data_IF_273303480852
#
_entry.id   IF_273303480852
#
_cell.length_a   1.000
_cell.length_b   1.000
_cell.length_c   1.000
_cell.angle_alpha   90.00
_cell.angle_beta   90.00
_cell.angle_gamma   90.00
#
_symmetry.space_group_name_H-M   'P 1'
#
loop_
_entity.id
_entity.type
_entity.pdbx_description
1 polymer ?
#
# COMPACT_ATOMS: atom_id res chain seq x y z
N UNK A 1 -18.96 -57.19 -39.36
CA UNK A 1 -18.43 -57.14 -40.46
C UNK A 1 -17.27 -56.17 -40.39
N UNK A 2 -16.15 -56.83 -40.20
CA UNK A 2 -14.97 -57.28 -40.88
C UNK A 2 -14.49 -56.20 -41.87
N UNK A 3 -12.76 -55.83 -41.32
CA UNK A 3 -11.90 -56.72 -41.50
C UNK A 3 -10.45 -55.23 -41.27
N UNK A 4 -9.56 -55.36 -40.94
CA UNK A 4 -8.50 -55.44 -40.58
C UNK A 4 -6.91 -54.74 -40.80
N UNK A 5 -6.23 -54.16 -39.97
CA UNK A 5 -4.81 -54.83 -39.46
C UNK A 5 -4.22 -54.52 -40.98
N UNK A 6 -3.12 -54.17 -40.92
CA UNK A 6 -1.33 -54.55 -40.65
C UNK A 6 -0.68 -53.49 -40.63
N UNK A 7 0.07 -53.46 -39.61
CA UNK A 7 1.26 -53.57 -39.63
C UNK A 7 2.68 -53.44 -40.66
N UNK A 8 3.85 -52.27 -40.40
CA UNK A 8 5.33 -52.40 -40.19
C UNK A 8 6.02 -51.86 -40.15
N UNK A 9 6.67 -52.05 -39.90
CA UNK A 9 8.56 -51.83 -39.14
C UNK A 9 9.18 -52.88 -39.77
N UNK A 10 10.71 -52.89 -39.87
CA UNK A 10 11.60 -51.62 -39.51
C UNK A 10 12.46 -51.59 -40.89
N UNK A 11 13.13 -50.42 -40.75
CA UNK A 11 14.72 -50.99 -41.04
C UNK A 11 16.25 -49.43 -40.97
N UNK A 12 17.32 -50.28 -40.11
CA UNK A 12 18.20 -49.42 -39.90
C UNK A 12 18.93 -49.23 -40.80
N UNK A 13 19.26 -47.89 -41.17
CA UNK A 13 20.58 -47.28 -41.94
C UNK A 13 21.76 -46.50 -41.26
N UNK A 14 22.68 -46.94 -40.46
CA UNK A 14 23.88 -45.86 -40.13
C UNK A 14 24.55 -45.37 -41.45
N UNK A 15 25.12 -43.79 -41.00
CA UNK A 15 25.56 -42.84 -41.84
C UNK A 15 26.32 -41.73 -40.75
N UNK A 16 27.82 -42.11 -40.65
CA UNK A 16 28.44 -40.95 -40.18
C UNK A 16 28.63 -39.80 -40.98
N UNK A 17 28.36 -38.81 -40.40
CA UNK A 17 29.74 -37.89 -41.03
C UNK A 17 29.76 -36.43 -40.54
N UNK A 18 30.39 -35.65 -40.03
CA UNK A 18 31.16 -34.64 -40.03
C UNK A 18 30.26 -33.42 -39.31
N UNK A 19 31.26 -33.03 -38.30
CA UNK A 19 30.88 -31.91 -37.60
C UNK A 19 30.72 -30.11 -38.17
N UNK A 20 29.61 -29.51 -38.30
CA UNK A 20 30.07 -28.20 -38.65
C UNK A 20 29.01 -27.29 -37.15
N UNK A 21 29.72 -26.89 -36.50
CA UNK A 21 29.20 -25.78 -35.65
C UNK A 21 27.99 -24.77 -35.60
N UNK A 22 27.30 -24.88 -36.04
CA UNK A 22 26.31 -23.47 -36.02
C UNK A 22 25.95 -23.04 -34.33
N UNK A 23 26.38 -22.36 -34.09
CA UNK A 23 26.45 -21.50 -32.99
C UNK A 23 24.93 -20.48 -32.89
N UNK A 24 23.81 -21.31 -32.89
CA UNK A 24 22.44 -20.60 -32.90
C UNK A 24 22.23 -19.53 -31.86
N UNK A 25 22.90 -18.24 -31.53
CA UNK A 25 22.48 -17.40 -30.76
C UNK A 25 21.12 -17.21 -30.38
N UNK A 26 20.69 -17.60 -29.07
CA UNK A 26 19.39 -17.56 -28.42
C UNK A 26 19.51 -15.95 -27.78
N UNK A 27 18.89 -15.43 -28.92
CA UNK A 27 18.75 -13.99 -28.12
C UNK A 27 17.41 -14.29 -27.15
N UNK A 28 17.55 -14.74 -26.12
CA UNK A 28 16.07 -14.56 -25.08
C UNK A 28 16.48 -13.82 -24.39
N UNK A 29 15.90 -12.35 -24.20
CA UNK A 29 16.09 -11.48 -23.37
C UNK A 29 16.66 -12.24 -22.18
N UNK A 30 17.11 -11.59 -21.44
CA UNK A 30 17.33 -11.64 -19.54
C UNK A 30 16.33 -11.52 -19.06
N UNK A 31 16.15 -13.21 -18.27
CA UNK A 31 14.92 -12.79 -17.31
C UNK A 31 15.57 -12.54 -16.09
N UNK A 32 15.57 -11.16 -15.99
CA UNK A 32 16.23 -10.63 -14.74
C UNK A 32 15.18 -10.94 -13.44
N UNK A 33 15.71 -11.50 -13.01
CA UNK A 33 15.12 -11.74 -11.52
C UNK A 33 14.95 -10.68 -10.61
N UNK A 34 13.87 -10.15 -10.37
CA UNK A 34 13.87 -8.69 -9.61
C UNK A 34 14.47 -9.01 -7.93
N UNK A 35 15.35 -9.98 -7.67
CA UNK A 35 15.51 -10.36 -6.45
C UNK A 35 17.23 -10.60 -7.04
N UNK A 36 18.33 -9.65 -6.64
CA UNK A 36 19.68 -10.35 -6.95
C UNK A 36 20.11 -11.67 -6.21
N UNK A 37 20.71 -12.67 -6.74
CA UNK A 37 21.59 -13.49 -6.23
C UNK A 37 22.27 -13.45 -4.61
N UNK A 38 21.94 -13.82 -3.24
CA UNK A 38 23.63 -13.35 -2.67
C UNK A 38 24.54 -13.97 -2.83
N UNK A 39 25.50 -13.51 -3.61
CA UNK A 39 26.93 -14.06 -4.43
C UNK A 39 27.30 -12.71 -5.38
N UNK A 40 27.13 -11.96 -5.86
CA UNK A 40 27.19 -10.92 -6.52
C UNK A 40 28.32 -9.66 -5.76
N UNK A 41 29.41 -9.67 -6.16
CA UNK A 41 30.34 -8.22 -5.68
C UNK A 41 29.77 -6.96 -5.31
N UNK A 42 29.70 -6.82 -4.17
CA UNK A 42 29.35 -5.53 -3.22
C UNK A 42 29.19 -4.19 -4.46
N UNK A 43 28.03 -3.81 -5.04
CA UNK A 43 27.08 -2.81 -5.87
C UNK A 43 27.68 -1.29 -5.34
N UNK A 44 29.03 -1.08 -4.66
CA UNK A 44 29.01 0.42 -3.84
C UNK A 44 29.25 1.20 -5.25
N UNK A 45 29.04 1.19 -6.35
CA UNK A 45 29.66 2.10 -7.75
C UNK A 45 28.95 1.93 -9.02
N UNK A 46 27.51 1.25 -8.61
CA UNK A 46 26.47 0.77 -9.70
C UNK A 46 25.80 1.66 -9.35
N UNK A 47 25.00 3.09 -9.93
CA UNK A 47 23.89 3.43 -9.98
C UNK A 47 22.61 2.46 -9.95
N UNK A 48 21.63 2.37 -9.28
CA UNK A 48 20.53 1.35 -9.64
C UNK A 48 20.75 0.12 -8.51
N UNK A 49 22.11 -0.40 -8.22
CA UNK A 49 22.23 -1.61 -7.35
C UNK A 49 21.69 -1.68 -5.81
N UNK A 50 21.66 -2.70 -5.84
CA UNK A 50 21.17 -3.02 -3.95
C UNK A 50 21.99 -3.37 -3.25
N UNK A 51 22.69 -2.53 -2.25
CA UNK A 51 23.59 -3.00 -0.81
C UNK A 51 22.72 -3.74 0.56
N UNK A 52 22.78 -5.02 0.12
CA UNK A 52 22.10 -5.75 1.31
C UNK A 52 23.02 -6.17 2.27
N UNK A 53 21.99 -7.48 2.84
CA UNK A 53 22.80 -8.25 3.63
C UNK A 53 22.54 -9.32 3.21
N UNK A 54 24.08 -10.41 3.69
CA UNK A 54 23.90 -11.67 3.05
C UNK A 54 22.69 -12.74 3.85
N UNK A 55 21.88 -12.37 4.43
CA UNK A 55 21.13 -12.59 5.43
C UNK A 55 19.61 -12.55 4.82
N UNK A 56 18.62 -13.88 5.00
CA UNK A 56 17.61 -13.92 4.12
C UNK A 56 16.48 -13.58 5.57
N UNK A 57 15.27 -13.66 4.90
CA UNK A 57 14.39 -12.45 5.47
C UNK A 57 13.67 -13.88 6.49
N UNK A 58 13.59 -13.62 7.49
CA UNK A 58 12.86 -14.67 8.54
C UNK A 58 11.19 -14.80 7.50
N UNK A 59 11.15 -16.52 7.11
CA UNK A 59 10.26 -16.92 6.61
C UNK A 59 8.86 -16.92 7.83
N UNK A 60 9.15 -17.40 9.37
CA UNK A 60 8.58 -17.12 10.22
C UNK A 60 8.68 -16.93 11.68
N UNK A 61 8.05 -15.12 11.44
CA UNK A 61 9.16 -14.43 12.69
C UNK A 61 8.26 -14.92 13.72
N UNK A 62 8.42 -15.10 15.01
CA UNK A 62 8.04 -15.90 16.33
C UNK A 62 7.64 -14.67 17.66
N UNK A 63 6.47 -13.82 17.23
CA UNK A 63 5.72 -12.51 17.55
C UNK A 63 5.02 -12.64 18.50
N UNK A 64 5.03 -12.94 19.93
CA UNK A 64 4.19 -12.80 20.60
C UNK A 64 2.92 -12.10 20.45
N UNK A 65 1.59 -12.30 20.63
CA UNK A 65 0.03 -12.09 20.22
C UNK A 65 0.07 -10.50 20.92
N UNK A 66 0.57 -10.40 21.96
CA UNK A 66 0.64 -9.02 22.41
C UNK A 66 2.37 -8.13 21.63
N UNK A 67 2.46 -8.50 21.26
CA UNK A 67 3.56 -7.83 20.58
C UNK A 67 3.44 -7.18 18.94
N UNK A 68 2.20 -8.55 18.60
CA UNK A 68 1.11 -8.37 17.30
C UNK A 68 0.15 -7.24 17.50
N UNK A 69 -0.52 -7.27 19.02
CA UNK A 69 -1.67 -6.14 19.03
C UNK A 69 -1.00 -5.18 19.11
N UNK A 70 -0.23 -4.36 19.60
CA UNK A 70 0.78 -3.93 20.09
C UNK A 70 1.11 -2.60 18.36
N UNK A 71 1.68 -3.72 18.01
CA UNK A 71 1.90 -2.72 16.79
C UNK A 71 1.14 -2.59 15.56
N UNK A 72 -0.16 -3.16 15.66
CA UNK A 72 -1.44 -2.82 15.01
C UNK A 72 -2.29 -1.54 15.62
N UNK A 73 -2.58 -1.25 17.27
CA UNK A 73 -2.72 -0.52 17.92
C UNK A 73 -2.14 0.32 17.66
N UNK A 74 -0.57 0.27 17.85
CA UNK A 74 0.38 1.73 17.01
C UNK A 74 0.03 2.17 15.52
N UNK A 75 0.60 1.79 14.49
CA UNK A 75 0.14 1.70 13.49
C UNK A 75 -1.58 2.37 13.28
N UNK A 76 -2.42 2.19 13.90
CA UNK A 76 -4.00 2.65 14.03
C UNK A 76 -3.99 4.10 14.39
N UNK A 77 -3.11 4.77 15.69
CA UNK A 77 -3.11 5.66 16.20
C UNK A 77 -1.89 6.69 15.39
N UNK A 78 -1.29 6.25 14.37
CA UNK A 78 -0.13 6.78 13.85
C UNK A 78 -1.06 7.11 12.72
N UNK A 79 -1.77 6.45 12.19
CA UNK A 79 -2.90 6.65 10.95
C UNK A 79 -3.91 7.73 11.19
N UNK A 80 -4.74 7.45 12.41
CA UNK A 80 -5.68 8.73 12.67
C UNK A 80 -4.99 9.93 12.94
N UNK A 81 -3.90 9.92 13.72
CA UNK A 81 -2.77 10.94 14.06
C UNK A 81 -2.59 12.22 13.00
N UNK A 82 -2.01 11.10 11.84
CA UNK A 82 -1.74 11.82 10.37
C UNK A 82 -2.68 12.24 9.97
N UNK A 83 -4.27 11.62 9.58
CA UNK A 83 -5.43 12.35 9.48
C UNK A 83 -5.89 13.26 10.29
N UNK A 84 -5.82 13.52 11.42
CA UNK A 84 -5.90 14.95 11.67
C UNK A 84 -5.21 15.90 11.36
N UNK A 85 -3.88 15.84 11.31
CA UNK A 85 -3.06 16.81 10.53
C UNK A 85 -3.38 17.31 8.71
N UNK A 86 -3.58 16.02 8.05
CA UNK A 86 -4.26 15.83 7.01
C UNK A 86 -5.56 16.29 6.07
N UNK A 87 -7.00 16.35 7.22
CA UNK A 87 -7.92 16.68 7.32
C UNK A 87 -8.14 18.22 7.12
N UNK A 88 -7.64 19.38 7.26
CA UNK A 88 -6.76 20.76 7.22
C UNK A 88 -7.24 20.87 5.87
N UNK A 89 -6.41 19.84 4.76
CA UNK A 89 -6.12 20.43 3.44
C UNK A 89 -7.42 20.21 2.72
N UNK A 90 -8.26 21.14 1.88
CA UNK A 90 -9.21 21.08 1.03
C UNK A 90 -9.15 20.20 0.04
N UNK A 91 -10.33 19.16 -0.67
CA UNK A 91 -10.38 18.44 -1.44
C UNK A 91 -10.49 16.77 -0.85
N UNK A 92 -10.25 16.05 -1.46
CA UNK A 92 -10.09 14.43 -1.13
C UNK A 92 -8.50 14.19 -0.61
N UNK A 93 -8.60 13.14 0.03
CA UNK A 93 -7.50 12.56 0.91
C UNK A 93 -7.48 11.01 0.80
N UNK A 94 -6.60 10.50 0.06
CA UNK A 94 -6.09 9.45 0.29
C UNK A 94 -4.37 8.90 0.90
N UNK A 95 -4.30 8.42 1.55
CA UNK A 95 -2.99 7.48 2.10
C UNK A 95 -3.06 6.16 3.09
N UNK A 96 -1.57 5.51 2.46
CA UNK A 96 -1.31 4.65 3.26
C UNK A 96 -0.49 4.54 4.36
N UNK A 97 -1.04 4.47 5.72
CA UNK A 97 -0.53 4.46 7.02
C UNK A 97 0.47 3.73 7.33
N UNK A 98 0.27 2.22 7.06
CA UNK A 98 0.91 1.05 7.12
C UNK A 98 2.06 1.25 6.08
N UNK A 99 2.34 1.29 4.97
CA UNK A 99 3.05 1.84 4.33
C UNK A 99 4.27 2.85 4.38
N UNK A 100 3.55 3.81 5.13
CA UNK A 100 4.46 5.17 5.13
C UNK A 100 4.92 4.60 6.79
N UNK A 101 4.49 3.95 7.74
CA UNK A 101 4.75 3.69 8.78
C UNK A 101 6.19 2.57 8.85
N UNK A 102 5.51 1.74 7.62
CA UNK A 102 6.76 0.49 7.57
C UNK A 102 8.16 1.11 6.89
N UNK A 103 8.26 1.89 6.21
CA UNK A 103 9.36 2.88 5.51
C UNK A 103 10.19 3.64 6.54
N UNK A 104 8.96 3.85 7.48
CA UNK A 104 9.45 4.95 8.67
C UNK A 104 10.33 3.49 10.10
N UNK A 105 9.97 2.58 9.83
CA UNK A 105 9.93 1.71 10.58
C UNK A 105 12.11 1.23 10.04
N UNK A 106 12.06 1.02 8.65
CA UNK A 106 12.62 0.70 8.36
C UNK A 106 13.88 1.70 8.09
N UNK A 107 14.06 3.18 8.28
CA UNK A 107 14.82 4.24 9.03
C UNK A 107 15.01 3.67 10.02
N UNK A 108 14.06 4.03 10.78
CA UNK A 108 13.97 3.65 12.34
C UNK A 108 15.16 2.49 12.86
N UNK A 109 15.63 1.90 12.27
CA UNK A 109 16.62 0.84 12.67
C UNK A 109 17.71 1.42 13.07
N UNK A 110 18.00 2.88 12.02
CA UNK A 110 19.38 3.33 12.07
C UNK A 110 18.99 4.59 13.12
N UNK A 111 18.20 4.85 13.58
CA UNK A 111 17.89 5.68 14.35
C UNK A 111 18.59 5.57 16.15
N UNK A 112 19.37 6.65 16.60
CA UNK A 112 19.41 6.91 17.66
C UNK A 112 19.20 8.05 18.84
N UNK A 113 19.64 7.61 20.05
CA UNK A 113 19.38 8.69 20.90
C UNK A 113 17.43 9.77 20.90
N UNK A 114 17.75 11.06 20.71
CA UNK A 114 16.53 11.85 20.36
C UNK A 114 15.87 11.36 19.27
N UNK A 115 16.28 11.32 18.01
CA UNK A 115 15.85 10.99 16.69
C UNK A 115 15.34 9.21 17.16
N UNK A 116 15.64 8.26 17.56
CA UNK A 116 15.06 7.41 17.69
C UNK A 116 13.53 7.55 18.47
N UNK A 117 13.87 8.79 19.56
CA UNK A 117 13.06 8.54 20.61
C UNK A 117 11.74 9.34 19.56
N UNK A 118 11.78 10.85 19.09
CA UNK A 118 11.28 11.53 18.40
C UNK A 118 9.94 10.64 17.63
N UNK A 119 11.02 9.86 16.76
CA UNK A 119 10.64 9.08 15.33
C UNK A 119 9.64 7.70 16.26
N UNK A 120 9.82 7.00 17.12
CA UNK A 120 9.00 6.16 18.13
C UNK A 120 7.90 6.84 18.82
N UNK A 121 8.12 8.05 19.30
CA UNK A 121 7.00 8.85 19.94
C UNK A 121 5.51 9.18 18.78
N UNK A 122 6.49 9.63 17.66
CA UNK A 122 5.16 10.42 16.26
C UNK A 122 4.93 8.79 15.62
N UNK A 123 5.21 7.98 15.28
CA UNK A 123 4.88 6.83 14.89
C UNK A 123 4.24 5.66 15.26
N UNK A 124 3.73 5.75 16.95
CA UNK A 124 3.36 4.83 18.33
C UNK A 124 4.20 3.57 17.95
N UNK A 125 5.69 3.91 17.93
CA UNK A 125 6.75 2.65 17.87
C UNK A 125 6.83 2.45 19.80
N UNK A 126 5.74 1.85 20.11
CA UNK A 126 5.54 1.18 21.53
C UNK A 126 6.32 -0.27 21.80
N UNK A 127 6.89 -0.63 21.00
CA UNK A 127 7.75 -2.05 21.03
C UNK A 127 9.23 -0.98 20.59
N UNK A 128 10.22 -2.23 21.37
CA UNK A 128 11.85 -1.38 21.43
C UNK A 128 11.89 -1.90 19.96
N UNK A 129 13.12 -1.94 19.47
CA UNK A 129 13.75 -2.12 17.91
C UNK A 129 13.90 -3.73 17.97
N UNK A 130 14.15 -4.49 18.65
CA UNK A 130 14.23 -5.92 18.62
C UNK A 130 13.01 -6.58 18.53
N UNK A 131 12.24 -6.14 19.04
CA UNK A 131 10.33 -6.53 19.00
C UNK A 131 9.63 -6.10 17.50
N UNK A 132 10.02 -4.49 17.51
CA UNK A 132 9.32 -3.98 16.70
C UNK A 132 9.50 -4.31 15.01
N UNK A 133 10.92 -4.62 14.89
CA UNK A 133 11.07 -5.41 13.24
C UNK A 133 10.43 -6.41 12.92
N UNK A 134 10.09 -7.50 13.83
CA UNK A 134 9.97 -8.86 13.95
C UNK A 134 8.33 -8.98 13.38
N UNK A 135 7.73 -7.82 14.06
CA UNK A 135 6.19 -7.57 14.31
C UNK A 135 6.09 -7.21 12.78
N UNK A 136 6.71 -6.19 12.22
CA UNK A 136 6.71 -5.81 10.80
C UNK A 136 6.69 -6.87 10.01
N UNK A 137 7.63 -7.79 10.20
CA UNK A 137 7.93 -8.63 9.07
C UNK A 137 6.64 -9.92 9.58
N UNK A 138 6.07 -10.42 10.90
CA UNK A 138 4.81 -10.97 10.69
C UNK A 138 3.90 -10.02 10.33
N UNK A 139 3.38 -8.86 10.48
CA UNK A 139 2.20 -8.39 9.56
C UNK A 139 2.54 -8.18 7.60
N UNK A 140 3.31 -8.41 7.95
CA UNK A 140 3.68 -8.23 6.07
C UNK A 140 3.58 -9.33 5.34
N UNK A 141 4.22 -10.39 5.91
CA UNK A 141 3.68 -11.87 5.76
C UNK A 141 2.08 -12.30 5.89
N UNK A 142 1.39 -11.86 6.93
CA UNK A 142 0.25 -11.98 7.01
C UNK A 142 -0.35 -11.43 5.89
N UNK A 143 -0.70 -10.32 5.32
CA UNK A 143 -0.77 -9.47 4.55
C UNK A 143 -0.26 -9.92 2.80
N UNK A 144 0.98 -10.68 2.67
CA UNK A 144 1.22 -11.28 1.59
C UNK A 144 0.60 -12.24 1.32
N UNK A 145 -0.25 -12.92 2.41
CA UNK A 145 -0.71 -14.08 2.32
C UNK A 145 -2.44 -14.25 1.90
N UNK A 146 -2.52 -12.65 1.95
CA UNK A 146 -4.08 -12.51 1.74
C UNK A 146 -4.67 -12.50 -0.01
N UNK A 147 -5.77 -12.56 -0.25
CA UNK A 147 -6.29 -12.82 -1.37
C UNK A 147 -5.83 -14.09 -2.44
N UNK A 148 -5.47 -14.85 -1.46
CA UNK A 148 -5.22 -16.31 -2.47
C UNK A 148 -6.33 -16.69 -3.26
N UNK A 149 -6.46 -16.93 -4.26
CA UNK A 149 -7.62 -17.34 -5.16
C UNK A 149 -8.47 -15.94 -5.76
N UNK A 150 -9.09 -15.37 -4.66
CA UNK A 150 -8.95 -13.98 -4.78
C UNK A 150 -9.54 -13.17 -6.24
N UNK A 151 -10.18 -12.42 -6.79
CA UNK A 151 -9.82 -11.59 -7.75
C UNK A 151 -9.82 -10.38 -7.67
N UNK A 152 -8.99 -9.71 -8.48
CA UNK A 152 -9.00 -8.09 -8.66
C UNK A 152 -9.86 -7.71 -9.47
N UNK A 153 -10.47 -6.49 -9.34
CA UNK A 153 -11.37 -5.69 -10.12
C UNK A 153 -11.32 -5.72 -11.57
N UNK A 154 -10.21 -5.93 -12.03
CA UNK A 154 -9.55 -5.94 -13.22
C UNK A 154 -9.56 -7.56 -14.11
N UNK A 155 -10.39 -8.55 -13.34
CA UNK A 155 -10.59 -9.51 -13.86
C UNK A 155 -9.26 -10.32 -13.31
N UNK A 156 -8.10 -10.19 -12.92
CA UNK A 156 -6.81 -10.69 -12.72
C UNK A 156 -7.20 -10.69 -11.08
N UNK A 157 -5.84 -11.56 -10.64
CA UNK A 157 -5.38 -12.10 -9.16
C UNK A 157 -5.93 -10.75 -8.76
N UNK A 158 -6.36 -10.83 -6.94
CA UNK A 158 -6.05 -9.54 -5.92
C UNK A 158 -4.63 -9.32 -5.91
N UNK A 159 -4.06 -7.68 -5.96
CA UNK A 159 -3.24 -7.44 -5.69
C UNK A 159 -3.04 -5.91 -4.29
N UNK A 160 -2.24 -6.41 -3.71
CA UNK A 160 -1.76 -5.60 -2.90
C UNK A 160 -0.02 -4.82 -2.69
N UNK A 161 0.28 -4.31 -3.31
CA UNK A 161 1.76 -4.14 -3.36
C UNK A 161 2.58 -3.09 -3.09
N UNK A 162 2.71 -3.13 -1.68
CA UNK A 162 3.11 -2.41 -0.82
C UNK A 162 4.88 -2.32 -1.28
N UNK A 163 4.77 -1.05 -1.80
CA UNK A 163 6.16 -0.51 -2.48
C UNK A 163 7.28 0.62 -1.74
N UNK A 164 7.92 -0.16 -0.85
CA UNK A 164 8.76 0.35 -0.04
C UNK A 164 10.51 0.52 -0.52
N UNK A 165 10.88 1.36 -0.31
CA UNK A 165 12.17 1.71 -0.57
C UNK A 165 13.13 2.71 -0.27
N UNK A 166 14.60 2.35 0.67
CA UNK A 166 15.11 3.28 0.92
C UNK A 166 16.67 3.40 -0.51
N UNK A 167 16.51 4.76 -0.28
CA UNK A 167 17.81 5.52 -1.33
C UNK A 167 18.62 5.59 -0.78
N UNK A 168 20.17 5.26 -1.12
CA UNK A 168 21.27 5.82 -0.70
C UNK A 168 22.03 6.53 -1.64
N UNK A 169 22.96 7.71 -1.18
CA UNK A 169 24.27 8.20 -2.34
C UNK A 169 25.22 6.84 -2.54
N UNK A 170 25.85 6.80 -3.47
CA UNK A 170 26.65 5.81 -4.00
C UNK A 170 27.52 5.74 -3.35
N UNK A 171 28.37 4.93 -2.99
CA UNK A 171 30.00 4.96 -2.32
C UNK A 171 29.50 5.58 -0.83
N UNK A 172 28.21 5.50 -0.19
CA UNK A 172 28.36 5.68 1.03
C UNK A 172 28.36 4.57 1.91
N UNK A 173 29.18 4.58 3.10
CA UNK A 173 29.38 3.22 3.58
C UNK A 173 28.03 3.41 5.23
N UNK A 174 27.37 1.94 4.74
CA UNK A 174 25.72 1.05 5.34
C UNK A 174 26.72 0.40 6.67
N UNK A 175 26.46 0.47 7.93
CA UNK A 175 26.05 0.05 9.01
C UNK A 175 25.79 -1.54 8.49
N UNK A 176 27.00 -2.62 8.51
CA UNK A 176 26.39 -4.32 8.83
C UNK A 176 25.33 -4.38 9.32
N UNK A 177 24.74 -3.77 10.78
CA UNK A 177 23.93 -4.17 11.24
C UNK A 177 22.71 -3.58 11.28
N UNK A 178 22.45 -2.48 10.34
CA UNK A 178 21.33 -1.27 9.72
C UNK A 178 20.62 -2.61 8.27
N UNK A 179 21.72 -3.12 7.36
CA UNK A 179 21.38 -4.43 6.49
C UNK A 179 20.96 -5.09 6.97
N UNK A 180 21.31 -5.69 7.60
CA UNK A 180 21.09 -6.99 8.30
C UNK A 180 19.67 -6.76 9.29
N UNK A 181 19.25 -5.86 9.44
CA UNK A 181 18.12 -5.29 10.62
C UNK A 181 16.66 -5.57 8.91
N UNK A 182 17.21 -4.53 7.96
CA UNK A 182 16.54 -4.50 6.96
C UNK A 182 16.58 -6.22 5.73
N UNK A 183 17.32 -6.91 5.73
CA UNK A 183 17.35 -8.36 4.99
C UNK A 183 16.66 -9.22 6.23
N UNK A 184 16.99 -9.51 7.02
CA UNK A 184 16.11 -10.31 7.91
C UNK A 184 14.62 -10.10 8.26
N UNK A 185 14.61 -8.92 8.59
CA UNK A 185 12.63 -7.96 8.77
C UNK A 185 12.00 -7.52 7.39
N UNK A 186 12.79 -7.15 6.61
CA UNK A 186 11.56 -6.63 5.03
C UNK A 186 12.61 -7.12 3.98
N UNK A 187 13.18 -8.04 3.83
CA UNK A 187 13.70 -8.81 2.72
C UNK A 187 14.39 -7.90 1.88
N UNK A 188 14.44 -6.52 2.34
CA UNK A 188 15.01 -5.31 1.76
C UNK A 188 16.69 -5.17 1.46
N UNK A 189 17.13 -4.11 1.37
CA UNK A 189 18.52 -3.60 1.23
C UNK A 189 18.11 -2.30 0.85
N UNK A 190 19.63 -1.46 0.77
CA UNK A 190 19.76 -0.34 0.29
C UNK A 190 19.96 0.03 -1.46
N UNK A 191 19.24 1.09 -1.86
CA UNK A 191 18.85 0.87 -3.67
C UNK A 191 20.27 2.31 -3.06
N UNK A 192 21.28 2.39 -4.03
CA UNK A 192 22.08 3.36 -4.05
C UNK A 192 22.23 3.50 -5.79
N UNK A 193 22.15 5.25 -5.82
CA UNK A 193 22.34 5.98 -7.24
C UNK A 193 23.15 7.49 -7.03
N UNK A 194 23.19 8.13 -7.91
CA UNK A 194 24.39 9.47 -7.63
C UNK A 194 23.48 10.41 -7.49
N UNK A 195 22.85 10.78 -6.58
CA UNK A 195 22.07 11.92 -6.15
C UNK A 195 22.99 13.41 -6.51
N UNK A 196 24.61 13.53 -6.22
CA UNK A 196 25.11 14.42 -6.05
C UNK A 196 25.78 14.45 -7.53
N UNK A 197 26.64 13.63 -7.97
CA UNK A 197 26.90 14.06 -9.50
C UNK A 197 25.94 13.48 -10.70
N UNK A 198 24.73 13.28 -10.29
CA UNK A 198 23.51 12.43 -11.44
C UNK A 198 21.88 12.74 -10.98
N UNK A 199 21.75 14.01 -10.31
CA UNK A 199 20.51 13.99 -9.98
C UNK A 199 19.33 13.56 -10.80
N UNK A 200 19.21 13.76 -11.74
CA UNK A 200 18.15 13.59 -12.97
C UNK A 200 18.44 12.11 -12.95
N UNK A 201 19.61 11.33 -13.46
CA UNK A 201 19.16 10.13 -13.50
C UNK A 201 19.09 9.16 -12.35
N UNK A 202 18.85 9.74 -11.33
CA UNK A 202 18.80 8.98 -9.62
C UNK A 202 17.51 9.25 -10.11
N UNK A 203 16.54 10.12 -10.06
CA UNK A 203 15.14 10.63 -10.19
C UNK A 203 14.18 9.82 -11.36
N UNK A 204 14.94 9.50 -12.43
CA UNK A 204 14.75 8.52 -13.45
C UNK A 204 14.75 6.70 -13.06
N UNK A 205 15.68 6.82 -12.14
CA UNK A 205 15.86 4.86 -11.58
C UNK A 205 14.67 5.05 -10.79
N UNK A 206 14.47 5.97 -9.72
CA UNK A 206 14.26 5.97 -8.62
C UNK A 206 12.32 5.79 -8.81
N UNK A 207 12.01 6.87 -10.19
CA UNK A 207 10.52 6.94 -10.83
C UNK A 207 10.19 5.54 -11.58
N UNK A 208 11.33 5.44 -12.28
CA UNK A 208 11.30 4.01 -13.16
C UNK A 208 11.02 2.55 -12.42
N UNK A 209 11.67 2.46 -11.06
CA UNK A 209 11.16 1.36 -9.98
C UNK A 209 10.42 1.54 -9.77
N UNK A 210 9.55 2.86 -9.11
CA UNK A 210 8.28 2.79 -8.42
C UNK A 210 7.42 2.22 -9.67
N UNK A 211 7.38 2.72 -10.84
CA UNK A 211 6.34 2.32 -12.25
C UNK A 211 6.74 1.06 -12.39
N UNK A 212 6.99 0.73 -12.40
CA UNK A 212 6.96 -1.03 -12.41
C UNK A 212 6.58 -1.40 -11.36
N UNK A 213 6.99 -1.47 -10.19
CA UNK A 213 6.36 -2.27 -8.98
C UNK A 213 4.76 -1.87 -8.66
N UNK A 214 4.40 -0.64 -9.54
CA UNK A 214 3.29 -0.09 -9.34
C UNK A 214 2.71 -0.34 -10.43
N UNK A 215 2.55 -1.82 -11.41
CA UNK A 215 2.37 -1.95 -12.92
C UNK A 215 1.59 -0.88 -13.51
N UNK A 216 2.43 0.40 -13.34
CA UNK A 216 2.57 1.51 -14.39
C UNK A 216 1.61 2.78 -13.47
N UNK A 217 0.77 2.55 -12.47
CA UNK A 217 0.02 3.47 -11.90
C UNK A 217 0.45 4.64 -10.75
N UNK A 218 1.57 4.68 -10.59
CA UNK A 218 2.53 5.79 -10.50
C UNK A 218 3.72 5.73 -10.70
N UNK A 219 3.75 7.02 -12.17
CA UNK A 219 5.05 7.36 -13.01
C UNK A 219 5.99 7.79 -12.65
N UNK A 220 5.65 9.24 -11.79
CA UNK A 220 6.56 10.38 -11.03
C UNK A 220 5.74 10.26 -9.84
N UNK A 221 7.11 9.61 -8.98
CA UNK A 221 6.84 9.73 -7.51
C UNK A 221 7.56 10.77 -7.00
N UNK A 222 9.38 10.77 -7.51
CA UNK A 222 10.57 12.00 -6.81
C UNK A 222 10.40 13.02 -7.99
N UNK A 223 10.10 14.49 -7.64
CA UNK A 223 10.69 15.49 -8.41
C UNK A 223 12.13 15.51 -8.62
N UNK A 224 12.69 15.72 -9.18
CA UNK A 224 14.26 16.41 -9.52
C UNK A 224 14.66 17.60 -8.25
N UNK A 225 13.75 18.46 -8.54
CA UNK A 225 13.54 19.68 -7.34
C UNK A 225 13.74 19.16 -5.67
N UNK A 226 13.43 17.81 -5.39
CA UNK A 226 13.40 17.58 -4.29
C UNK A 226 15.21 16.82 -3.44
N UNK A 227 15.36 16.94 -5.03
CA UNK A 227 17.19 16.04 -4.74
C UNK A 227 17.94 17.61 -4.03
N UNK A 228 18.74 16.94 -3.38
CA UNK A 228 19.92 18.34 -3.24
C UNK A 228 20.88 18.26 -3.38
N UNK A 229 22.30 18.56 -3.23
CA UNK A 229 23.58 18.43 -2.90
C UNK A 229 23.70 17.71 -1.48
N UNK A 230 22.94 17.98 -0.83
CA UNK A 230 22.90 17.50 1.03
C UNK A 230 22.37 16.44 0.75
N UNK A 231 21.61 15.55 -0.23
CA UNK A 231 20.63 14.21 -0.19
C UNK A 231 21.15 13.38 -0.25
N UNK A 232 21.86 11.96 0.65
CA UNK A 232 21.99 11.01 1.04
C UNK A 232 21.19 10.22 1.32
N UNK A 233 19.97 10.21 1.60
CA UNK A 233 18.90 9.07 2.05
C UNK A 233 17.55 9.89 1.46
N UNK A 234 17.16 9.11 1.00
CA UNK A 234 15.38 9.38 0.17
C UNK A 234 14.47 8.13 0.66
N UNK A 235 13.17 8.53 1.52
CA UNK A 235 12.23 7.34 1.12
C UNK A 235 11.22 7.48 0.58
N UNK A 236 11.25 6.47 -0.48
CA UNK A 236 10.17 6.54 -1.34
C UNK A 236 9.04 5.39 -0.87
N UNK A 237 7.61 5.68 -1.00
CA UNK A 237 6.71 4.83 -0.64
C UNK A 237 5.32 5.22 -0.93
N UNK A 238 5.14 4.17 -1.95
CA UNK A 238 3.86 3.22 -2.68
C UNK A 238 3.16 2.64 -2.22
N UNK A 239 1.87 2.75 -2.97
CA UNK A 239 1.00 1.62 -2.82
C UNK A 239 -0.09 1.14 -3.83
N UNK A 240 -0.27 0.36 -4.68
CA UNK A 240 -0.96 -0.52 -5.06
C UNK A 240 -2.27 -1.35 -4.70
N UNK A 241 -3.26 -0.79 -5.03
CA UNK A 241 -4.53 -1.96 -4.51
C UNK A 241 -5.35 -2.11 -5.63
N UNK A 242 -5.30 -3.92 -5.85
CA UNK A 242 -6.65 -4.31 -6.66
C UNK A 242 -6.96 -4.91 -5.98
N UNK A 243 -8.56 -4.89 -5.81
CA UNK A 243 -9.29 -6.18 -5.56
C UNK A 243 -10.75 -5.69 -6.02
N UNK A 244 -11.62 -7.36 -6.10
CA UNK A 244 -13.02 -6.93 -6.75
C UNK A 244 -13.90 -7.10 -5.42
N UNK A 245 -15.00 -6.60 -5.34
CA UNK A 245 -16.44 -6.69 -4.68
C UNK A 245 -16.29 -7.75 -4.05
N UNK A 246 -16.75 -8.64 -2.83
CA UNK A 246 -17.35 -9.61 -2.77
C UNK A 246 -19.05 -9.74 -3.58
N UNK A 247 -19.05 -8.83 -3.67
CA UNK A 247 -20.65 -8.52 -4.24
C UNK A 247 -20.72 -7.36 -5.10
N UNK A 248 -20.13 -7.54 -6.32
CA UNK A 248 -20.16 -6.10 -7.73
C UNK A 248 -21.41 -5.72 -7.13
N UNK A 249 -21.53 -4.33 -7.61
CA UNK A 249 -22.68 -3.48 -8.19
C UNK A 249 -22.40 -3.96 -9.97
N UNK A 250 -24.08 -4.05 -10.21
CA UNK A 250 -24.66 -4.44 -11.43
C UNK A 250 -24.49 -2.56 -11.85
N UNK A 251 -23.77 -2.44 -13.43
CA UNK A 251 -23.61 -1.41 -14.03
C UNK A 251 -24.52 -1.05 -14.65
N UNK A 252 -25.80 -1.66 -15.28
CA UNK A 252 -27.21 -1.56 -15.30
C UNK A 252 -27.78 -0.16 -14.46
N UNK A 253 -27.31 -0.41 -13.21
CA UNK A 253 -28.31 0.17 -12.26
C UNK A 253 -27.39 1.25 -11.65
N UNK A 254 -26.35 1.79 -12.56
CA UNK A 254 -25.24 2.97 -12.11
C UNK A 254 -26.47 4.10 -13.21
N UNK A 255 -26.23 5.23 -12.20
CA UNK A 255 -27.59 6.35 -12.92
C UNK A 255 -26.59 7.62 -12.50
N UNK A 256 -26.90 9.05 -13.42
CA UNK A 256 -26.08 9.90 -12.89
C UNK A 256 -27.44 10.59 -11.69
N UNK A 257 -26.33 11.10 -10.45
CA UNK A 257 -27.27 11.49 -9.95
C UNK A 257 -26.25 12.90 -8.75
N UNK A 258 -26.78 13.38 -8.28
CA UNK A 258 -25.96 14.73 -7.11
C UNK A 258 -25.56 14.07 -6.30
N UNK A 259 -24.20 14.49 -6.06
CA UNK A 259 -23.63 14.45 -4.82
C UNK A 259 -23.61 16.26 -4.06
N UNK A 260 -23.77 16.51 -3.05
CA UNK A 260 -23.08 17.53 -2.21
C UNK A 260 -21.62 17.56 -1.73
N UNK A 261 -21.06 18.36 -2.47
CA UNK A 261 -19.36 18.64 -2.13
C UNK A 261 -19.53 19.13 -0.62
N UNK A 262 -17.82 19.05 -0.02
CA UNK A 262 -17.62 19.29 1.10
C UNK A 262 -17.78 21.33 0.94
N UNK A 263 -17.65 21.51 -0.06
CA UNK A 263 -17.68 23.23 -0.20
C UNK A 263 -19.39 23.74 -0.77
N UNK A 264 -20.22 22.43 -0.54
CA UNK A 264 -21.60 22.90 -0.86
C UNK A 264 -21.95 23.09 -2.37
N UNK A 265 -21.44 23.01 -3.12
CA UNK A 265 -21.80 22.65 -4.43
C UNK A 265 -22.35 21.84 -4.69
N UNK A 266 -22.65 21.45 -5.97
CA UNK A 266 -23.50 20.23 -6.27
C UNK A 266 -22.83 19.54 -7.61
N UNK A 267 -22.80 18.35 -7.55
CA UNK A 267 -21.84 17.50 -8.51
C UNK A 267 -22.56 16.65 -9.31
N UNK A 268 -22.73 16.61 -10.91
CA UNK A 268 -23.70 15.17 -10.97
C UNK A 268 -22.49 14.33 -11.05
N UNK A 269 -22.63 13.36 -10.64
CA UNK A 269 -21.58 11.88 -10.78
C UNK A 269 -22.10 10.65 -11.13
N UNK A 270 -21.40 9.82 -11.44
CA UNK A 270 -22.28 8.43 -11.93
C UNK A 270 -22.48 7.96 -10.26
N UNK A 271 -23.78 7.46 -9.71
CA UNK A 271 -23.96 6.44 -8.64
C UNK A 271 -24.05 5.41 -8.81
N UNK A 272 -23.55 4.07 -8.46
CA UNK A 272 -24.22 2.86 -8.21
C UNK A 272 -25.18 2.67 -7.61
N UNK A 273 -25.83 1.97 -7.92
CA UNK A 273 -26.90 1.29 -6.68
C UNK A 273 -26.84 -0.12 -6.53
N UNK A 274 -27.39 -0.42 -5.33
CA UNK A 274 -26.79 -2.20 -4.98
C UNK A 274 -27.77 -2.38 -3.33
N UNK A 275 -28.29 -3.53 -3.77
CA UNK A 275 -29.11 -4.01 -2.27
C UNK A 275 -28.18 -5.43 -1.63
N UNK A 276 -27.35 -4.88 -0.77
CA UNK A 276 -25.98 -5.98 -0.55
C UNK A 276 -26.06 -6.52 1.35
N UNK A 277 -26.08 -7.78 0.96
CA UNK A 277 -25.61 -8.16 2.25
C UNK A 277 -24.13 -8.00 3.32
N UNK A 278 -24.55 -6.85 3.82
CA UNK A 278 -22.86 -6.41 4.69
C UNK A 278 -23.16 -5.60 6.19
N UNK A 279 -22.11 -5.97 6.70
CA UNK A 279 -22.17 -5.51 8.15
C UNK A 279 -22.31 -3.52 8.08
N UNK A 280 -23.27 -3.29 8.60
CA UNK A 280 -23.94 -1.82 9.21
C UNK A 280 -23.96 -1.54 10.68
N UNK A 281 -23.46 -0.24 11.01
CA UNK A 281 -23.80 0.20 11.90
C UNK A 281 -24.57 1.70 12.06
N UNK A 282 -25.24 2.25 12.58
CA UNK A 282 -25.63 3.60 12.90
C UNK A 282 -25.62 4.18 14.13
N UNK A 283 -25.04 5.03 14.23
CA UNK A 283 -24.93 5.65 15.64
C UNK A 283 -24.77 7.30 15.92
N UNK A 284 -24.62 7.82 17.00
CA UNK A 284 -24.71 9.41 16.84
C UNK A 284 -23.79 10.36 15.70
N UNK A 285 -25.03 10.38 15.22
CA UNK A 285 -24.70 11.46 13.68
C UNK A 285 -23.85 10.39 12.76
N UNK A 286 -23.54 9.28 12.37
CA UNK A 286 -23.02 8.48 11.46
C UNK A 286 -24.08 7.46 11.43
N UNK A 287 -23.50 7.15 9.75
CA UNK A 287 -24.03 5.53 9.15
C UNK A 287 -22.71 4.73 8.85
N UNK A 288 -22.05 3.73 8.95
CA UNK A 288 -21.14 3.13 8.44
C UNK A 288 -21.35 1.74 7.78
N UNK A 289 -20.75 1.05 7.07
CA UNK A 289 -20.79 0.07 6.61
C UNK A 289 -19.64 -0.67 6.73
N UNK A 290 -19.60 -2.10 5.98
CA UNK A 290 -18.12 -2.96 5.80
C UNK A 290 -18.21 -3.97 4.68
N UNK A 291 -17.65 -3.10 3.49
CA UNK A 291 -18.02 -3.93 2.00
C UNK A 291 -16.72 -4.55 1.56
N UNK A 292 -16.99 -6.02 2.21
CA UNK A 292 -15.89 -6.97 1.51
C UNK A 292 -15.54 -7.14 0.89
N UNK A 293 -14.19 -6.96 0.05
CA UNK A 293 -13.53 -7.63 -1.04
C UNK A 293 -13.52 -9.57 -1.08
N UNK A 294 -13.58 -9.63 -2.18
CA UNK A 294 -13.20 -10.59 -3.09
C UNK A 294 -12.43 -11.70 -2.06
N UNK A 295 -12.81 -12.59 -1.22
CA UNK A 295 -11.84 -13.62 -0.23
C UNK A 295 -12.13 -13.23 1.03
N UNK A 296 -13.04 -12.05 1.09
CA UNK A 296 -13.62 -11.73 2.53
C UNK A 296 -12.49 -11.21 3.44
N UNK A 297 -11.25 -11.11 3.36
CA UNK A 297 -9.94 -11.13 4.20
C UNK A 297 -9.18 -9.47 4.30
N UNK A 298 -10.50 -8.90 3.81
CA UNK A 298 -10.20 -7.68 3.87
C UNK A 298 -11.76 -6.56 3.53
N UNK A 299 -11.89 -5.26 3.78
CA UNK A 299 -13.01 -4.62 3.25
C UNK A 299 -12.51 -3.04 3.46
N UNK A 300 -13.87 -2.35 2.89
CA UNK A 300 -13.66 -0.90 2.74
C UNK A 300 -14.66 -0.58 3.76
N UNK A 301 -14.36 -0.21 4.90
CA UNK A 301 -14.67 0.23 5.84
C UNK A 301 -15.47 1.69 5.89
N UNK A 302 -16.84 2.19 5.42
CA UNK A 302 -17.01 3.18 4.87
C UNK A 302 -17.80 4.19 5.78
N UNK A 303 -17.35 5.31 6.62
CA UNK A 303 -18.54 6.10 7.21
C UNK A 303 -19.13 7.57 6.77
N UNK A 304 -20.38 7.47 6.62
CA UNK A 304 -20.85 8.24 6.50
C UNK A 304 -21.05 9.60 7.66
N UNK A 305 -21.33 10.72 7.88
CA UNK A 305 -21.51 11.44 9.30
C UNK A 305 -22.76 12.19 8.46
N UNK A 306 -23.75 12.52 9.63
CA UNK A 306 -24.67 13.42 8.80
C UNK A 306 -24.40 14.69 8.40
N UNK A 307 -25.17 14.95 7.33
CA UNK A 307 -25.00 16.42 5.92
C UNK A 307 -24.53 17.63 7.01
N UNK A 308 -23.32 17.97 6.82
CA UNK A 308 -23.16 19.28 7.05
C UNK A 308 -22.06 18.72 8.72
N UNK A 309 -21.98 17.50 8.94
CA UNK A 309 -21.35 17.57 10.62
C UNK A 309 -19.88 16.66 10.07
N UNK A 310 -19.14 16.71 8.59
CA UNK A 310 -18.01 16.14 8.26
C UNK A 310 -16.61 16.94 9.41
N UNK A 311 -16.63 18.21 9.41
CA UNK A 311 -15.60 18.79 10.40
C UNK A 311 -15.73 18.41 11.77
N UNK A 312 -16.70 18.21 12.24
CA UNK A 312 -16.89 17.81 13.32
C UNK A 312 -16.43 16.12 13.86
N UNK A 313 -17.01 15.37 12.72
CA UNK A 313 -17.10 14.71 13.18
C UNK A 313 -15.58 13.67 12.88
N UNK A 314 -14.86 14.44 11.66
CA UNK A 314 -13.19 13.88 11.47
C UNK A 314 -12.66 14.73 13.02
N UNK A 315 -12.80 15.84 13.79
CA UNK A 315 -12.21 16.53 15.03
C UNK A 315 -12.93 15.37 15.88
N UNK A 316 -12.93 14.36 16.28
CA UNK A 316 -13.59 13.27 17.32
C UNK A 316 -12.76 11.69 16.89
N UNK A 317 -12.43 11.75 15.25
CA UNK A 317 -11.84 10.40 14.68
C UNK A 317 -10.73 10.64 15.13
N UNK A 318 -10.60 9.36 16.21
CA UNK A 318 -9.39 8.45 16.50
C UNK A 318 -9.51 7.30 16.27
N UNK A 319 -8.27 6.30 16.53
CA UNK A 319 -8.67 4.47 16.78
C UNK A 319 -9.72 4.25 17.53
N UNK A 320 -9.79 4.34 18.44
CA UNK A 320 -10.97 3.75 19.47
C UNK A 320 -12.22 4.10 19.05
N UNK A 321 -12.61 5.43 18.77
CA UNK A 321 -13.85 5.98 17.72
C UNK A 321 -13.73 4.27 16.55
N UNK A 322 -13.09 4.51 15.32
CA UNK A 322 -12.84 3.42 14.29
C UNK A 322 -13.53 2.57 15.15
N UNK A 323 -12.75 1.49 15.90
CA UNK A 323 -12.76 0.26 16.46
C UNK A 323 -14.10 -0.15 16.85
N UNK A 324 -14.85 1.14 17.58
CA UNK A 324 -15.92 1.45 18.19
C UNK A 324 -17.03 0.93 17.15
N UNK A 325 -16.56 2.24 16.20
CA UNK A 325 -17.96 1.69 14.74
C UNK A 325 -17.81 0.55 14.35
N UNK A 326 -16.51 -0.36 14.00
CA UNK A 326 -16.40 -1.10 13.32
C UNK A 326 -17.17 -2.78 14.26
N UNK A 327 -16.53 -2.49 15.90
CA UNK A 327 -17.18 -3.27 16.66
C UNK A 327 -18.65 -3.18 16.38
N UNK A 328 -19.27 -2.13 16.09
CA UNK A 328 -20.73 -2.23 16.50
C UNK A 328 -21.78 -2.93 15.09
N UNK A 329 -20.94 -2.72 14.04
CA UNK A 329 -21.61 -3.75 12.72
C UNK A 329 -21.71 -5.19 13.16
N UNK A 330 -23.31 -5.57 12.38
CA UNK A 330 -23.82 -6.35 12.17
C UNK A 330 -24.13 -6.55 10.44
N UNK A 331 -24.12 -7.87 10.37
CA UNK A 331 -24.95 -8.10 8.91
C UNK A 331 -26.55 -7.79 8.41
N UNK A 332 -27.16 -6.83 7.80
CA UNK A 332 -27.63 -6.12 7.09
C UNK A 332 -28.21 -6.16 5.71
N UNK A 333 -29.22 -6.62 5.60
CA UNK A 333 -29.98 -6.19 3.81
C UNK A 333 -29.74 -4.53 3.73
N UNK A 334 -28.67 -4.08 3.03
CA UNK A 334 -28.63 -2.61 2.71
C UNK A 334 -28.63 -1.93 1.62
N UNK A 335 -29.63 -1.37 1.46
CA UNK A 335 -29.72 0.04 0.23
C UNK A 335 -28.63 0.39 0.17
N UNK A 336 -27.52 0.13 -0.63
CA UNK A 336 -26.64 1.43 -1.29
C UNK A 336 -26.37 2.00 -1.79
N UNK A 337 -26.80 3.24 -1.97
CA UNK A 337 -25.92 4.25 -3.08
C UNK A 337 -24.39 4.72 -2.93
N UNK A 338 -23.78 4.66 -3.90
CA UNK A 338 -22.07 4.99 -3.70
C UNK A 338 -21.68 6.08 -5.34
N UNK A 339 -20.39 6.81 -5.00
CA UNK A 339 -20.29 7.19 -6.53
C UNK A 339 -19.37 6.36 -6.64
N UNK A 340 -19.26 6.65 -8.06
CA UNK A 340 -17.60 6.11 -8.54
C UNK A 340 -16.70 7.37 -8.11
N UNK A 341 -15.52 6.92 -7.91
CA UNK A 341 -14.42 8.00 -8.05
C UNK A 341 -13.34 7.02 -8.34
N UNK A 342 -12.01 8.37 -8.79
CA UNK A 342 -10.64 7.84 -9.37
C UNK A 342 -9.93 9.09 -9.17
N UNK A 343 -8.81 9.03 -8.12
CA UNK A 343 -8.08 10.17 -8.56
C UNK A 343 -6.44 9.54 -7.86
N UNK A 344 -5.46 10.41 -7.90
CA UNK A 344 -4.12 10.21 -7.40
C UNK A 344 -4.02 11.19 -6.13
N UNK A 345 -3.38 10.81 -4.91
CA UNK A 345 -3.30 11.96 -3.60
C UNK A 345 -1.31 11.64 -3.67
N UNK A 346 -0.74 12.62 -3.81
CA UNK A 346 0.62 12.63 -3.43
C UNK A 346 1.25 13.51 -2.37
N UNK A 347 2.11 13.16 -1.15
CA UNK A 347 1.79 14.06 -0.27
C UNK A 347 4.21 13.76 0.26
N UNK A 348 4.02 15.65 0.50
CA UNK A 348 5.60 15.45 1.06
C UNK A 348 5.21 15.28 2.52
N UNK A 349 5.78 14.43 3.36
CA UNK A 349 5.63 14.14 4.53
C UNK A 349 6.43 15.08 5.74
N UNK A 350 7.21 15.50 5.24
CA UNK A 350 8.56 16.03 6.08
C UNK A 350 7.72 17.29 7.44
N UNK A 351 7.17 18.39 6.52
CA UNK A 351 6.16 18.94 7.43
C UNK A 351 5.34 18.66 8.13
N UNK A 352 4.39 17.58 7.82
CA UNK A 352 3.45 17.01 8.54
C UNK A 352 4.31 15.89 9.58
N UNK A 353 4.98 15.15 9.14
CA UNK A 353 5.59 14.48 10.53
C UNK A 353 6.50 15.59 11.33
N UNK A 354 7.26 16.62 11.11
CA UNK A 354 7.29 17.65 12.14
C UNK A 354 6.87 18.26 13.07
N UNK A 355 6.00 18.51 12.30
CA UNK A 355 4.40 19.04 13.16
C UNK A 355 3.93 17.88 14.30
N UNK A 356 3.88 16.57 13.93
CA UNK A 356 3.92 15.65 14.85
C UNK A 356 4.85 15.38 15.94
N UNK A 357 6.18 16.37 16.07
CA UNK A 357 6.90 15.80 16.55
C UNK A 357 8.95 14.83 16.00
N UNK A 358 8.33 14.95 14.87
CA UNK A 358 9.59 14.43 14.59
C UNK A 358 10.91 15.38 13.83
N UNK A 359 10.82 16.67 14.22
CA UNK A 359 11.29 17.61 13.77
C UNK A 359 13.36 17.35 13.70
N UNK A 360 13.36 16.34 15.12
CA UNK A 360 14.73 16.15 15.41
C UNK A 360 15.57 15.34 13.91
N UNK A 361 14.81 14.62 13.93
CA UNK A 361 15.10 13.61 12.32
C UNK A 361 14.93 14.38 10.68
N UNK A 362 14.28 15.04 10.48
CA UNK A 362 14.97 16.59 9.36
C UNK A 362 15.75 17.20 9.13
N UNK A 363 16.60 17.19 10.72
CA UNK A 363 17.28 18.83 11.45
C UNK A 363 18.54 18.01 10.95
N UNK A 364 19.70 18.88 9.75
CA UNK A 364 20.77 18.65 9.80
C UNK A 364 21.60 18.83 10.65
N UNK A 365 22.26 17.75 11.33
CA UNK A 365 23.35 18.34 12.63
C UNK A 365 22.77 18.22 13.85
N UNK A 366 21.25 18.02 14.07
CA UNK A 366 20.28 17.48 14.84
C UNK A 366 20.40 16.18 15.10
N UNK A 367 19.93 15.29 13.61
CA UNK A 367 19.72 14.09 13.40
C UNK A 367 20.70 12.80 13.95
N UNK A 368 20.33 12.14 14.66
CA UNK A 368 21.39 10.93 14.72
C UNK A 368 20.90 9.39 14.45
N UNK A 369 21.26 9.06 12.82
CA UNK A 369 21.54 8.09 12.32
C UNK A 369 22.54 7.40 11.98
N UNK A 370 23.38 7.27 12.78
CA UNK A 370 24.77 6.86 12.74
C UNK A 370 24.72 5.49 12.96
N UNK A 371 23.31 4.68 13.66
CA UNK A 371 23.44 3.20 13.19
C UNK A 371 23.20 3.03 11.67
N UNK A 372 22.76 3.64 10.64
CA UNK A 372 23.07 3.91 9.07
C UNK A 372 24.33 4.21 8.74
N UNK A 373 24.82 4.81 9.51
CA UNK A 373 26.56 5.37 8.74
C UNK A 373 27.26 5.97 9.78
N UNK A 374 27.70 5.18 10.58
CA UNK A 374 28.85 5.73 11.73
C UNK A 374 29.82 7.36 11.40
N UNK A 375 30.19 7.70 9.67
CA UNK A 375 30.83 8.43 9.70
C UNK A 375 30.24 9.47 9.33
N UNK A 376 28.94 9.44 8.73
CA UNK A 376 28.24 10.74 8.19
C UNK A 376 27.42 10.98 9.44
N UNK A 377 26.75 12.02 8.81
CA UNK A 377 25.57 12.62 9.79
C UNK A 377 23.89 12.60 9.05
N UNK A 378 23.62 11.35 8.62
CA UNK A 378 22.44 11.45 7.71
C UNK A 378 21.33 11.81 8.34
N UNK A 379 20.47 12.51 6.97
CA UNK A 379 19.42 13.24 8.06
C UNK A 379 18.26 12.65 7.10
N UNK A 380 16.88 12.85 7.54
CA UNK A 380 15.52 12.33 6.57
C UNK A 380 15.41 14.20 5.50
N UNK A 381 15.97 13.48 3.89
CA UNK A 381 15.12 15.03 3.53
C UNK A 381 13.90 15.22 3.28
N UNK A 382 13.10 14.17 2.81
CA UNK A 382 11.84 14.16 3.12
C UNK A 382 10.90 12.22 2.82
N UNK A 383 9.76 12.35 2.62
CA UNK A 383 9.16 11.36 3.03
C UNK A 383 7.75 11.44 1.99
N UNK A 384 8.12 10.97 0.72
CA UNK A 384 7.62 11.31 -0.63
C UNK A 384 6.54 10.14 -0.70
N UNK A 385 4.97 10.32 -0.52
CA UNK A 385 4.02 9.07 -0.36
C UNK A 385 3.28 10.08 -1.72
N UNK A 386 2.51 8.37 -2.51
CA UNK A 386 1.48 8.67 -3.52
C UNK A 386 1.16 7.38 -3.50
N UNK A 387 -0.20 7.95 -3.66
CA UNK A 387 -1.36 6.60 -3.26
C UNK A 387 -2.55 6.84 -5.00
N UNK A 388 -2.99 5.72 -4.95
CA UNK A 388 -3.90 5.98 -5.80
C UNK A 388 -5.29 4.85 -5.63
N UNK A 389 -5.77 5.73 -6.25
CA UNK A 389 -7.46 5.16 -5.59
C UNK A 389 -8.24 4.88 -7.01
N UNK A 390 -9.15 3.93 -7.65
CA UNK A 390 -10.26 3.64 -8.21
C UNK A 390 -11.52 3.18 -7.91
N UNK A 391 -12.77 3.69 -7.53
CA UNK A 391 -13.57 2.72 -7.31
C UNK A 391 -14.88 2.61 -8.17
N UNK A 392 -15.49 1.54 -8.40
CA UNK A 392 -16.09 1.58 -9.29
C UNK A 392 -16.93 -0.09 -9.08
N UNK A 393 -17.81 -0.59 -9.92
CA UNK A 393 -19.01 -1.60 -9.81
C UNK A 393 -18.30 -2.81 -9.56
N UNK A 394 -16.77 -3.12 -9.93
CA UNK A 394 -16.41 -4.81 -9.71
C UNK A 394 -15.70 -4.31 -8.94
N UNK A 395 -15.26 -3.08 -8.25
CA UNK A 395 -13.91 -3.08 -7.33
C UNK A 395 -13.26 -2.03 -6.98
N UNK A 396 -12.35 -2.41 -5.98
CA UNK A 396 -10.85 -0.83 -6.28
C UNK A 396 -10.51 -1.55 -7.35
N UNK A 397 -9.86 -0.42 -8.76
CA UNK A 397 -9.79 -0.44 -9.57
C UNK A 397 -9.84 -1.51 -10.42
N UNK A 398 -11.18 -0.87 -11.47
CA UNK A 398 -11.97 -2.55 -12.27
C UNK A 398 -12.15 -2.25 -13.84
N UNK A 399 -12.00 -3.20 -14.31
CA UNK A 399 -13.08 -3.41 -15.35
C UNK A 399 -14.00 -4.67 -15.50
N UNK A 400 -15.26 -4.12 -16.04
CA UNK A 400 -16.23 -5.18 -15.58
C UNK A 400 -16.61 -6.77 -15.50
N UNK A 401 -17.96 -6.71 -14.32
CA UNK A 401 -18.16 -7.81 -14.10
C UNK A 401 -20.14 -7.66 -13.78
N UNK A 402 -20.66 -9.13 -13.92
CA UNK A 402 -21.79 -9.31 -13.66
C UNK A 402 -22.57 -10.15 -13.06
N UNK A 403 -23.18 -10.07 -11.50
CA UNK A 403 -23.75 -10.37 -10.71
C UNK A 403 -25.19 -10.41 -11.32
N UNK A 404 -25.78 -11.40 -10.70
CA UNK A 404 -27.28 -11.91 -10.34
C UNK A 404 -27.92 -11.73 -8.59
N UNK A 405 -28.99 -11.15 -9.12
CA UNK A 405 -29.62 -10.86 -7.47
C UNK A 405 -30.82 -11.64 -7.23
N UNK A 406 -31.03 -12.41 -6.35
CA UNK A 406 -32.67 -13.59 -6.19
C UNK A 406 -33.28 -12.80 -4.86
N UNK A 407 -34.46 -11.89 -5.07
CA UNK A 407 -34.78 -11.43 -3.41
C UNK A 407 -36.06 -12.36 -3.37
N UNK A 408 -36.23 -12.33 -1.82
CA UNK A 408 -37.24 -13.18 -1.41
C UNK A 408 -38.31 -11.93 -0.48
N UNK A 409 -39.45 -11.87 -0.41
CA UNK A 409 -40.41 -11.34 -0.76
C UNK A 409 -41.00 -10.89 1.23
N UNK A 410 -40.19 -11.58 1.71
CA UNK A 410 -40.26 -11.52 3.20
C UNK A 410 -39.35 -10.86 4.09
N UNK A 411 -38.52 -10.71 3.69
CA UNK A 411 -37.17 -9.94 4.41
C UNK A 411 -37.84 -8.41 5.20
N UNK A 412 -36.78 -7.93 6.25
CA UNK A 412 -36.90 -7.08 7.34
C UNK A 412 -37.02 -5.71 5.90
N UNK A 413 -37.49 -4.83 6.40
CA UNK A 413 -37.32 -3.41 5.05
C UNK A 413 -35.36 -3.48 5.25
N UNK A 414 -34.77 -3.00 4.40
CA UNK A 414 -33.66 -2.78 4.19
C UNK A 414 -32.74 -1.44 4.98
N UNK A 415 -32.10 -1.55 5.73
CA UNK A 415 -31.29 -0.26 6.18
C UNK A 415 -30.88 0.26 4.40
N UNK A 416 -30.61 1.87 4.53
CA UNK A 416 -30.39 2.58 3.58
C UNK A 416 -29.16 3.12 4.00
N UNK A 417 -28.29 3.07 3.19
CA UNK A 417 -26.95 4.13 2.97
C UNK A 417 -27.26 4.98 1.59
N UNK A 418 -26.91 6.16 1.77
CA UNK A 418 -26.54 6.88 0.07
C UNK A 418 -25.51 7.88 0.44
N UNK A 419 -24.54 7.52 -0.13
CA UNK A 419 -22.88 8.03 -0.06
C UNK A 419 -23.15 9.92 -1.57
N UNK A 420 -24.36 10.63 -0.70
CA UNK A 420 -24.41 11.48 -1.72
C UNK A 420 -23.98 12.63 -1.19
N UNK A 421 -22.94 12.92 0.01
CA UNK A 421 -22.55 13.55 1.14
C UNK A 421 -21.22 13.48 0.99
N UNK A 422 -20.14 14.25 1.55
CA UNK A 422 -18.70 13.78 1.71
C UNK A 422 -18.48 12.90 2.89
N UNK A 423 -17.62 11.40 2.87
CA UNK A 423 -17.78 10.40 3.60
C UNK A 423 -15.83 10.05 3.63
N UNK A 424 -15.82 9.13 4.58
CA UNK A 424 -14.75 8.48 5.47
C UNK A 424 -14.91 7.12 5.05
N UNK A 425 -13.25 6.78 4.26
CA UNK A 425 -12.94 5.48 4.00
C UNK A 425 -12.49 4.81 4.08
N UNK A 426 -11.60 3.14 4.59
CA UNK A 426 -10.74 3.11 5.36
C UNK A 426 -10.85 1.70 4.61
N UNK A 427 -9.65 1.27 3.91
CA UNK A 427 -9.34 -0.16 3.69
C UNK A 427 -8.67 -0.92 4.39
N UNK A 428 -9.13 -2.09 5.17
CA UNK A 428 -8.62 -2.69 6.28
C UNK A 428 -8.73 -4.81 6.29
N UNK A 429 -7.45 -4.96 7.09
CA UNK A 429 -7.32 -6.48 7.09
C UNK A 429 -8.21 -6.55 8.39
N UNK A 430 -9.04 -7.63 7.78
CA UNK A 430 -10.49 -7.82 8.34
C UNK A 430 -9.68 -8.73 10.17
N UNK A 431 -8.89 -9.76 9.57
CA UNK A 431 -8.33 -10.87 10.59
C UNK A 431 -7.62 -9.90 11.86
N UNK A 432 -6.42 -8.93 11.19
CA UNK A 432 -5.50 -8.54 11.62
C UNK A 432 -5.99 -6.83 12.60
N UNK A 433 -6.90 -5.90 11.54
CA UNK A 433 -7.19 -5.22 12.09
C UNK A 433 -6.73 -3.65 11.39
N UNK A 434 -5.49 -4.60 10.62
CA UNK A 434 -4.62 -3.48 10.87
C UNK A 434 -5.23 -2.22 9.67
N UNK A 435 -4.79 -1.16 9.60
CA UNK A 435 -5.88 -0.33 8.82
C UNK A 435 -4.41 -0.17 7.23
N UNK A 436 -4.99 -0.38 6.04
CA UNK A 436 -3.37 -0.26 5.11
C UNK A 436 -4.00 0.87 4.56
N UNK A 437 -5.33 1.68 4.15
CA UNK A 437 -5.66 2.98 3.81
C UNK A 437 -6.15 3.85 5.04
N UNK A 438 -6.40 4.73 4.65
CA UNK A 438 -7.21 5.77 4.87
C UNK A 438 -7.90 7.10 4.28
N UNK A 439 -8.94 7.18 3.31
CA UNK A 439 -9.55 8.01 2.42
C UNK A 439 -10.55 8.93 3.29
N UNK A 440 -10.74 10.08 2.44
CA UNK A 440 -12.12 10.86 2.50
C UNK A 440 -12.60 11.64 0.93
N UNK A 441 -13.35 11.15 0.75
CA UNK A 441 -13.87 11.38 -0.02
C UNK A 441 -14.53 12.89 -0.43
N UNK A 442 -14.27 14.24 -0.01
CA UNK A 442 -15.12 15.49 -0.37
C UNK A 442 -15.77 15.95 -1.62
N UNK A 443 -15.19 15.37 -2.58
CA UNK A 443 -16.01 15.66 -4.01
C UNK A 443 -15.62 14.23 -4.78
N UNK A 444 -16.20 13.82 -5.59
CA UNK A 444 -16.31 12.15 -6.32
C UNK A 444 -15.89 12.44 -7.67
N UNK A 445 -16.01 14.00 -8.38
CA UNK A 445 -15.35 14.16 -9.33
C UNK A 445 -14.22 14.55 -9.53
N UNK A 446 -13.68 15.05 -8.74
CA UNK A 446 -12.16 15.43 -8.50
C UNK A 446 -11.20 14.25 -9.17
N UNK A 447 -10.37 14.65 -9.98
CA UNK A 447 -9.16 13.53 -10.75
C UNK A 447 -7.91 13.91 -9.74
#
# INVERSE_FOLDING_TARGET
MMRTLRTCAPLFALALTATLGCQTSSTDPPNEDPNPDPGDEVCHDTPGCVVASDKQRISTPDVPADDQAALVSGNSAFALDLYQQLRAEPGNVFYSPYSISTALAMTWAGAKGDTETAMAGTLHFDLGQDKLHPAFNWIDQELESRGQGAQGADGKGFRLNVVNALWGQIGYPFETAFLDTLGLNYGAGMHVVDFIGQPQESVDLVNGWVSEQTEGKIEELVPVEAITPETVLILTNAIYFNAAWRTPFETTATEDGQFATADGTDVTVPLMHGSLEIPYAEGDGYQAVAMPYDGDELSMVIILPEAGTLDAFEASLDAAKVDGIVGAMSEHLVDTTMPKFKFEYKLSLKNTLEAMGMEVAFTPGAADFTGINSQGQPFIQDVIHKAFVGVNEAGTEAAAATAVIVGDESAPSPASLALVNPFLFLIRDNATGSILFVGRIADPSAS
#
